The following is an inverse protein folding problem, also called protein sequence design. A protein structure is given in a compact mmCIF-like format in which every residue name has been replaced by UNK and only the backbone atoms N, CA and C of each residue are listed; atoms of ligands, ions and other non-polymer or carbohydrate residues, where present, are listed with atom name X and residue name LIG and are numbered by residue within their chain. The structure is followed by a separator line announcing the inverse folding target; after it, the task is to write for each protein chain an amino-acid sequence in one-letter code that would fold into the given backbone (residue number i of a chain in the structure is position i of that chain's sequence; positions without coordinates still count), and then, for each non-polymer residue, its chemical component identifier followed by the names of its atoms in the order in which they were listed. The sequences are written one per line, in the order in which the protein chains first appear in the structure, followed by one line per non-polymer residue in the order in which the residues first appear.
data_IF_752805768891
#
_entry.id   IF_752805768891
#
_cell.length_a   1.000
_cell.length_b   1.000
_cell.length_c   1.000
_cell.angle_alpha   90.00
_cell.angle_beta   90.00
_cell.angle_gamma   90.00
#
_symmetry.space_group_name_H-M   'P 1'
#
loop_
_entity.id
_entity.type
_entity.pdbx_description
1 polymer ?
#
# COMPACT_ATOMS: atom_id res chain seq x y z
N UNK A 1 -26.82 9.73 -11.18
CA UNK A 1 -25.85 10.17 -11.18
C UNK A 1 -24.28 10.35 -11.83
N UNK A 2 -24.32 11.63 -11.73
CA UNK A 2 -23.60 12.12 -12.76
C UNK A 2 -22.31 11.02 -13.66
N UNK A 3 -21.89 11.20 -14.61
CA UNK A 3 -20.69 10.55 -15.51
C UNK A 3 -19.65 10.77 -14.95
N UNK A 4 -19.00 11.57 -13.83
CA UNK A 4 -18.13 11.99 -13.10
C UNK A 4 -18.22 11.38 -12.09
N UNK A 5 -19.07 11.44 -11.21
CA UNK A 5 -19.09 10.43 -10.01
C UNK A 5 -18.65 8.69 -9.91
N UNK A 6 -19.44 8.36 -11.47
CA UNK A 6 -19.00 7.01 -12.19
C UNK A 6 -17.48 7.17 -12.04
N UNK A 7 -16.52 7.44 -13.34
CA UNK A 7 -15.53 7.53 -13.15
C UNK A 7 -14.93 7.83 -11.90
N UNK A 8 -15.05 8.52 -10.56
CA UNK A 8 -14.42 8.53 -9.38
C UNK A 8 -14.18 7.13 -8.86
N UNK A 9 -15.14 6.33 -9.18
CA UNK A 9 -15.66 5.05 -8.53
C UNK A 9 -15.24 3.79 -9.30
N UNK A 10 -14.82 3.88 -10.55
CA UNK A 10 -13.79 2.90 -11.23
C UNK A 10 -12.66 3.33 -10.62
N UNK A 11 -12.16 4.18 -10.27
CA UNK A 11 -10.35 4.64 -9.92
C UNK A 11 -10.92 3.61 -8.71
N UNK A 12 -11.64 3.65 -7.87
CA UNK A 12 -11.85 3.52 -6.47
C UNK A 12 -11.65 1.69 -6.60
N UNK A 13 -12.74 0.75 -7.58
CA UNK A 13 -12.77 -0.02 -7.79
C UNK A 13 -11.51 -0.73 -8.00
N UNK A 14 -10.88 -0.58 -8.66
CA UNK A 14 -9.71 -0.72 -9.87
C UNK A 14 -8.66 -0.60 -8.43
N UNK A 15 -8.68 0.46 -7.55
CA UNK A 15 -7.88 0.14 -6.75
C UNK A 15 -7.86 -1.27 -5.57
N UNK A 16 -9.02 -1.31 -5.36
CA UNK A 16 -9.25 -2.67 -4.84
C UNK A 16 -8.83 -4.29 -5.57
N UNK A 17 -9.20 -4.01 -6.55
CA UNK A 17 -9.03 -4.97 -7.87
C UNK A 17 -7.46 -5.13 -7.96
N UNK A 18 -6.76 -4.30 -8.18
CA UNK A 18 -4.90 -4.41 -8.02
C UNK A 18 -4.68 -4.85 -6.73
N UNK A 19 -5.32 -4.74 -5.43
CA UNK A 19 -4.75 -5.43 -4.27
C UNK A 19 -5.41 -6.61 -4.26
N UNK A 20 -6.71 -6.80 -4.21
CA UNK A 20 -6.85 -8.59 -4.98
C UNK A 20 -6.09 -9.53 -6.13
N UNK A 21 -6.02 -8.83 -6.81
CA UNK A 21 -5.14 -9.55 -7.97
C UNK A 21 -3.74 -9.73 -7.38
N UNK A 22 -2.92 -8.64 -6.91
CA UNK A 22 -1.77 -8.88 -6.40
C UNK A 22 -1.55 -9.86 -5.44
N UNK A 23 -2.56 -10.01 -4.32
CA UNK A 23 -2.36 -11.00 -3.51
C UNK A 23 -2.64 -12.30 -3.98
N UNK A 24 -3.20 -12.34 -5.23
CA UNK A 24 -3.39 -13.88 -5.56
C UNK A 24 -1.92 -14.27 -6.14
N UNK A 25 -1.83 -13.11 -6.98
CA UNK A 25 -0.24 -13.48 -7.91
C UNK A 25 0.50 -13.61 -7.04
N UNK A 26 0.60 -12.86 -5.98
CA UNK A 26 1.91 -13.02 -4.95
C UNK A 26 2.02 -14.82 -4.01
N UNK A 27 0.74 -15.08 -3.84
CA UNK A 27 -0.17 -16.22 -3.71
C UNK A 27 0.79 -17.78 -4.11
N UNK A 28 0.71 -17.51 -6.09
CA UNK A 28 0.99 -18.06 -6.69
C UNK A 28 2.23 -17.92 -6.81
N UNK A 29 3.04 -16.66 -6.61
CA UNK A 29 4.79 -16.40 -6.67
C UNK A 29 5.53 -17.96 -5.77
N UNK A 30 4.27 -17.41 -4.77
CA UNK A 30 5.12 -18.51 -2.98
C UNK A 30 4.98 -20.27 -3.46
N UNK A 31 4.03 -20.01 -4.59
CA UNK A 31 3.30 -21.61 -4.42
C UNK A 31 4.38 -22.24 -5.38
N UNK A 32 4.39 -21.43 -6.64
CA UNK A 32 5.75 -22.20 -7.45
C UNK A 32 6.68 -21.92 -7.32
N UNK A 33 7.10 -21.26 -6.39
CA UNK A 33 8.51 -21.37 -5.73
C UNK A 33 8.71 -22.37 -4.68
N UNK A 34 7.78 -22.85 -4.28
CA UNK A 34 7.72 -24.43 -3.71
C UNK A 34 8.08 -23.65 -1.74
N UNK A 35 7.87 -23.09 -1.65
CA UNK A 35 7.64 -22.46 -0.07
C UNK A 35 6.51 -22.90 0.23
N UNK A 36 5.86 -22.67 -0.32
CA UNK A 36 4.62 -23.33 0.75
C UNK A 36 3.46 -23.54 -0.13
N UNK A 37 2.35 -24.71 0.56
CA UNK A 37 1.12 -25.10 -0.69
C UNK A 37 0.61 -23.60 -0.75
N UNK A 38 -0.15 -23.20 -1.84
CA UNK A 38 -1.62 -22.82 -2.25
C UNK A 38 -2.32 -21.78 -1.30
N UNK A 39 -2.99 -22.42 -0.60
CA UNK A 39 -3.60 -22.05 0.75
C UNK A 39 -3.25 -21.05 1.81
N UNK A 40 -2.10 -21.77 2.30
CA UNK A 40 -0.97 -21.47 3.21
C UNK A 40 -0.28 -19.81 2.67
N UNK A 41 -0.08 -19.89 1.30
CA UNK A 41 1.02 -19.26 0.81
C UNK A 41 -1.07 -17.47 0.22
N UNK A 42 -1.84 -18.07 0.05
CA UNK A 42 -2.98 -16.92 -0.04
C UNK A 42 -3.07 -16.41 1.27
N UNK A 43 -3.23 -17.40 1.95
CA UNK A 43 -3.45 -16.51 3.64
C UNK A 43 -2.35 -15.65 4.09
N UNK A 44 -0.94 -15.93 4.26
CA UNK A 44 0.37 -15.52 4.58
C UNK A 44 -0.15 -13.82 3.35
N UNK A 45 -0.11 -13.96 1.94
CA UNK A 45 -0.64 -12.58 1.52
C UNK A 45 -1.40 -11.95 1.75
N UNK A 46 -2.55 -12.29 1.59
CA UNK A 46 -3.90 -11.81 2.23
C UNK A 46 -4.34 -11.28 3.31
N UNK A 47 -3.66 -11.99 4.08
CA UNK A 47 -3.40 -11.33 5.91
C UNK A 47 -2.49 -10.01 6.02
N UNK A 48 -1.08 -10.17 5.23
CA UNK A 48 -0.17 -9.47 5.04
C UNK A 48 -0.55 -8.05 4.59
N UNK A 49 -0.85 -8.17 3.39
CA UNK A 49 -1.72 -6.76 2.27
C UNK A 49 -2.50 -6.28 3.27
N UNK A 50 -3.69 -7.62 3.30
CA UNK A 50 -4.31 -6.50 4.35
C UNK A 50 -4.07 -5.43 5.16
N UNK A 51 -3.37 -6.21 6.71
CA UNK A 51 -2.61 -5.74 7.90
C UNK A 51 -1.77 -4.39 6.86
N UNK A 52 -1.12 -4.48 6.00
CA UNK A 52 -0.10 -3.49 5.67
C UNK A 52 -1.08 -2.34 5.26
N UNK A 53 -2.11 -2.57 4.39
CA UNK A 53 -2.59 -1.90 3.53
C UNK A 53 -3.80 -0.83 4.57
N UNK A 54 -4.85 -1.79 5.23
CA UNK A 54 -5.41 -1.11 6.27
C UNK A 54 -4.26 0.04 7.78
N UNK A 55 -3.67 -0.15 7.91
CA UNK A 55 -2.95 0.34 8.97
C UNK A 55 -2.43 1.31 8.25
N UNK A 56 -1.53 1.24 7.01
CA UNK A 56 -0.91 2.02 6.43
C UNK A 56 -1.77 3.34 5.72
N UNK A 57 -3.24 2.67 4.96
CA UNK A 57 -3.79 3.82 4.86
C UNK A 57 -4.45 4.66 6.25
N UNK A 58 -4.98 3.60 7.08
CA UNK A 58 -4.98 4.93 8.49
C UNK A 58 -4.08 5.66 8.86
N UNK A 59 -2.96 5.27 8.88
CA UNK A 59 -1.49 6.60 8.88
C UNK A 59 -1.62 7.44 7.87
N UNK A 60 -1.65 7.28 6.92
CA UNK A 60 -2.07 8.53 5.35
C UNK A 60 -3.09 9.14 6.23
N UNK A 61 -4.67 9.04 6.62
CA UNK A 61 -5.65 9.38 6.77
C UNK A 61 -5.22 10.44 7.75
N UNK A 62 -4.53 9.99 8.39
CA UNK A 62 -3.98 10.69 9.97
C UNK A 62 -3.49 11.85 9.50
N UNK A 63 -2.46 11.91 8.68
CA UNK A 63 -1.25 12.43 8.12
C UNK A 63 -2.02 13.75 7.69
N UNK A 64 -3.33 13.22 6.43
CA UNK A 64 -3.36 13.94 5.74
C UNK A 64 -4.96 14.87 6.49
N UNK A 65 -5.56 14.29 7.61
CA UNK A 65 -6.33 15.07 8.23
C UNK A 65 -5.31 16.05 9.60
N UNK A 66 -4.18 15.35 9.55
CA UNK A 66 -3.42 16.55 10.40
C UNK A 66 -3.58 17.82 9.71
N UNK A 67 -2.84 17.01 8.41
CA UNK A 67 -2.75 18.83 7.31
C UNK A 67 -3.62 19.80 7.14
N UNK A 68 -4.73 18.68 6.61
CA UNK A 68 -5.70 19.91 6.78
C UNK A 68 -6.18 20.78 7.75
N UNK A 69 -6.28 19.86 9.36
CA UNK A 69 -6.57 20.64 10.52
C UNK A 69 -5.67 21.89 10.39
N UNK A 70 -4.17 22.02 10.12
CA UNK A 70 -3.16 22.92 10.28
C UNK A 70 -3.71 24.01 9.08
N UNK A 71 -4.22 23.53 7.51
CA UNK A 71 -4.75 24.56 7.10
C UNK A 71 -5.58 25.73 7.39
N UNK A 72 -6.62 24.67 8.16
CA UNK A 72 -7.89 25.84 8.39
C UNK A 72 -8.01 26.50 9.69
N UNK A 73 -6.83 25.61 10.48
CA UNK A 73 -6.34 27.10 11.63
C UNK A 73 -5.51 27.82 11.48
N UNK A 74 -5.05 27.64 10.37
CA UNK A 74 -3.67 28.94 9.66
C UNK A 74 -2.43 28.34 10.36
N UNK A 75 -2.42 28.03 11.27
CA UNK A 75 -0.92 27.18 11.95
C UNK A 75 0.19 27.00 10.73
N UNK A 76 -0.31 26.57 9.72
CA UNK A 76 0.59 26.39 8.67
C UNK A 76 1.32 27.60 8.41
N UNK A 77 0.83 29.02 8.43
CA UNK A 77 1.63 30.08 8.00
C UNK A 77 2.22 30.42 9.45
N UNK A 78 2.30 29.50 10.47
CA UNK A 78 3.60 30.14 11.30
C UNK A 78 4.49 29.12 11.41
N UNK A 79 4.44 28.06 10.95
CA UNK A 79 5.49 27.07 10.36
C UNK A 79 6.55 27.22 9.55
N UNK A 80 7.55 27.05 10.31
CA UNK A 80 8.94 27.82 9.55
C UNK A 80 9.58 26.80 8.72
N UNK A 81 8.82 25.76 8.37
CA UNK A 81 9.11 24.55 6.98
C UNK A 81 7.67 24.45 6.00
N UNK A 82 7.26 25.31 5.92
CA UNK A 82 5.70 24.87 5.76
C UNK A 82 5.88 24.24 3.83
N UNK A 83 6.14 24.25 3.22
CA UNK A 83 6.27 23.10 2.41
C UNK A 83 6.66 22.06 2.03
N UNK A 84 8.36 22.54 2.35
CA UNK A 84 8.92 21.39 2.88
C UNK A 84 8.83 20.01 4.18
N UNK A 85 8.24 20.88 4.96
CA UNK A 85 7.49 19.73 6.08
C UNK A 85 5.72 19.03 5.42
N UNK A 86 5.34 19.61 5.07
CA UNK A 86 4.09 18.76 4.31
C UNK A 86 4.27 18.05 3.61
N UNK A 87 4.86 18.60 2.69
CA UNK A 87 5.70 17.25 1.45
C UNK A 87 6.40 16.05 2.09
N UNK A 88 7.40 16.23 3.31
CA UNK A 88 8.27 15.75 3.94
C UNK A 88 7.22 14.67 4.64
N UNK A 89 5.93 15.12 5.43
CA UNK A 89 5.44 14.33 5.95
C UNK A 89 4.23 13.46 4.79
N UNK A 90 3.89 14.04 3.72
CA UNK A 90 3.19 12.97 2.40
C UNK A 90 4.00 11.88 2.29
N UNK A 91 5.28 12.30 1.89
CA UNK A 91 6.37 11.39 1.33
C UNK A 91 6.21 10.20 2.26
N UNK A 92 6.66 10.75 3.69
CA UNK A 92 6.70 9.65 4.57
C UNK A 92 5.92 8.60 5.00
N UNK A 93 4.81 9.29 4.86
CA UNK A 93 3.35 9.27 5.17
C UNK A 93 2.90 7.60 4.37
N UNK A 94 3.14 7.83 2.73
CA UNK A 94 3.27 7.25 1.66
C UNK A 94 4.28 6.06 1.59
N UNK A 95 5.71 6.46 2.12
CA UNK A 95 7.06 5.29 2.27
C UNK A 95 6.21 4.38 3.30
N UNK A 96 5.67 5.06 4.27
CA UNK A 96 5.24 3.75 5.81
C UNK A 96 4.95 3.01 5.09
N UNK A 97 3.74 2.76 3.90
CA UNK A 97 2.85 1.82 3.63
C UNK A 97 3.93 0.42 2.99
N UNK A 98 4.57 0.87 2.15
CA UNK A 98 6.18 -0.27 1.90
C UNK A 98 7.03 -0.57 2.93
N UNK A 99 7.33 -0.09 3.81
CA UNK A 99 8.20 -0.25 4.79
C UNK A 99 6.83 -1.08 5.49
N UNK A 100 6.23 -0.87 6.37
CA UNK A 100 5.51 -1.94 7.19
C UNK A 100 5.00 -3.06 6.57
N UNK A 101 4.66 -3.10 4.90
CA UNK A 101 4.42 -4.49 4.02
C UNK A 101 5.33 -5.24 4.45
N UNK A 102 6.92 -4.93 4.05
CA UNK A 102 8.09 -5.24 4.18
C UNK A 102 8.35 -6.13 5.49
N UNK A 103 8.35 -5.41 6.89
CA UNK A 103 8.13 -5.74 8.32
C UNK A 103 7.28 -7.02 8.60
N UNK A 104 6.15 -6.30 7.82
CA UNK A 104 4.88 -7.84 8.38
C UNK A 104 5.39 -8.84 7.64
N UNK A 105 5.44 -8.72 6.33
CA UNK A 105 5.82 -10.04 5.45
C UNK A 105 7.10 -10.50 5.68
N UNK A 106 8.12 -9.71 6.15
CA UNK A 106 9.46 -10.63 6.97
C UNK A 106 9.00 -11.48 8.49
N UNK A 107 8.06 -10.67 9.40
CA UNK A 107 7.60 -11.10 10.10
C UNK A 107 6.93 -12.71 10.26
N UNK A 108 5.92 -12.34 9.53
CA UNK A 108 4.72 -13.53 8.65
C UNK A 108 5.50 -14.75 8.03
N UNK A 109 6.66 -14.54 7.37
CA UNK A 109 7.23 -15.54 6.74
C UNK A 109 8.44 -16.67 7.59
N UNK A 110 8.94 -15.59 8.82
CA UNK A 110 9.49 -16.26 10.20
C UNK A 110 8.59 -16.93 11.17
N UNK A 111 7.27 -16.38 11.03
CA UNK A 111 5.87 -16.75 11.78
C UNK A 111 5.24 -18.26 11.69
N UNK A 112 5.52 -17.88 10.17
CA UNK A 112 4.34 -19.12 9.12
C UNK A 112 5.77 -20.35 9.06
N UNK A 113 6.97 -20.36 9.54
CA UNK A 113 7.98 -21.13 8.69
C UNK A 113 8.29 -20.95 7.15
N UNK A 114 7.69 -20.60 6.39
CA UNK A 114 7.43 -20.63 4.91
C UNK A 114 9.07 -20.33 4.33
N UNK A 115 10.31 -19.35 4.53
CA UNK A 115 11.28 -19.06 4.53
C UNK A 115 11.98 -18.56 5.10
N UNK A 116 13.53 -18.33 5.59
CA UNK A 116 13.99 -17.33 6.43
C UNK A 116 15.53 -17.28 5.15
N UNK A 117 16.31 -16.27 6.04
CA UNK A 117 17.38 -16.03 5.20
C UNK A 117 17.51 -14.85 4.47
N UNK A 118 18.09 -14.67 3.45
CA UNK A 118 18.76 -13.09 2.41
C UNK A 118 17.16 -13.38 1.62
N UNK A 119 16.98 -14.72 1.09
CA UNK A 119 15.65 -15.16 0.10
C UNK A 119 14.23 -14.64 0.81
N UNK A 120 14.10 -14.56 1.94
CA UNK A 120 12.74 -14.04 2.41
C UNK A 120 12.75 -12.45 2.12
N UNK A 121 14.22 -11.35 2.88
CA UNK A 121 14.48 -10.10 2.62
C UNK A 121 14.13 -9.65 1.26
N UNK A 122 14.65 -10.32 0.51
CA UNK A 122 14.22 -9.58 -1.02
C UNK A 122 12.92 -9.82 -1.55
N UNK A 123 12.30 -10.89 -1.24
CA UNK A 123 11.12 -11.09 -1.41
C UNK A 123 10.40 -10.25 -0.53
N UNK A 124 10.64 -9.95 0.53
CA UNK A 124 9.45 -8.99 1.30
C UNK A 124 9.90 -7.49 0.57
N UNK A 125 10.86 -7.46 0.35
CA UNK A 125 11.39 -6.16 0.24
C UNK A 125 10.84 -5.74 -1.75
N UNK A 126 10.75 -6.95 -2.46
CA UNK A 126 10.45 -6.97 -4.06
C UNK A 126 8.64 -6.87 -4.22
N UNK A 127 8.38 -7.22 -3.00
CA UNK A 127 6.47 -7.58 -3.44
C UNK A 127 6.15 -6.72 -2.78
N UNK A 128 6.43 -5.87 -1.21
CA UNK A 128 6.32 -4.63 -1.05
C UNK A 128 6.04 -3.39 -1.71
N UNK A 129 6.91 -3.34 -2.71
CA UNK A 129 7.26 -2.21 -3.71
C UNK A 129 6.45 -2.34 -4.77
N UNK A 130 6.43 -3.86 -5.30
CA UNK A 130 5.55 -4.08 -6.45
C UNK A 130 4.35 -3.55 -6.09
N UNK A 131 3.98 -4.02 -4.68
CA UNK A 131 2.06 -4.06 -3.93
C UNK A 131 2.11 -2.81 -4.33
N UNK A 132 2.94 -1.84 -3.98
CA UNK A 132 2.70 -0.40 -3.66
C UNK A 132 2.48 0.23 -4.88
N UNK A 133 3.59 -0.30 -6.07
CA UNK A 133 3.61 0.65 -7.36
C UNK A 133 1.95 0.01 -8.55
N UNK A 134 2.07 -1.40 -8.07
CA UNK A 134 0.65 -1.86 -8.67
C UNK A 134 -0.59 -1.12 -8.34
N UNK A 135 -0.68 -1.34 -7.01
CA UNK A 135 -1.91 -0.93 -5.85
C UNK A 135 -2.76 0.49 -5.87
N UNK A 136 -1.30 1.00 -6.48
CA UNK A 136 -1.36 2.76 -5.87
C UNK A 136 -1.09 3.07 -7.69
N UNK A 137 -0.55 3.29 -8.03
CA UNK A 137 0.45 3.19 -9.64
C UNK A 137 -0.90 3.59 -10.61
N UNK A 138 -1.58 1.76 -10.68
CA UNK A 138 -2.13 1.76 -11.67
C UNK A 138 -3.68 2.19 -11.84
N UNK A 139 -4.39 2.53 -10.31
CA UNK A 139 -5.33 3.31 -9.94
C UNK A 139 -4.81 4.86 -10.65
N UNK A 140 -3.88 5.06 -10.12
CA UNK A 140 -3.43 6.66 -10.45
C UNK A 140 -3.34 7.01 -11.98
N UNK A 141 -2.60 6.16 -13.12
CA UNK A 141 -2.72 5.64 -14.19
C UNK A 141 -4.03 5.90 -14.95
N UNK A 142 -4.95 5.04 -13.96
CA UNK A 142 -6.10 4.55 -15.01
C UNK A 142 -7.21 6.03 -14.98
N UNK A 143 -7.15 6.79 -13.42
CA UNK A 143 -7.07 8.06 -13.61
C UNK A 143 -6.86 9.12 -14.30
N UNK A 144 -5.70 8.88 -14.19
CA UNK A 144 -5.66 10.15 -15.34
C UNK A 144 -5.75 10.16 -16.58
N UNK A 145 -6.07 8.92 -17.31
CA UNK A 145 -6.63 8.38 -18.82
C UNK A 145 -8.53 8.67 -18.50
N UNK A 146 -8.94 8.44 -17.65
CA UNK A 146 -9.98 8.18 -17.12
C UNK A 146 -11.00 9.82 -17.26
N UNK A 147 -9.80 10.64 -16.52
CA UNK A 147 -10.91 11.64 -16.12
C UNK A 147 -10.10 12.97 -16.41
N UNK A 148 -9.13 13.15 -17.44
CA UNK A 148 -8.97 13.73 -18.80
C UNK A 148 -9.76 13.92 -19.90
#
# INVERSE_FOLDING_TARGET
MSAAIAKEWIVVLSFFLFIAGFTVVEAVWLNHKGWARFGKSLGFSALTNFIGYAVGFFVLFVVVGVIMMMVFDGSLNIFSMKDYGMAAMLILGVLFIPALLIVCKRVFLSYLTIQTGKSAWLYSIASSLLGLTVSLGAPILLGYFLLR
#
